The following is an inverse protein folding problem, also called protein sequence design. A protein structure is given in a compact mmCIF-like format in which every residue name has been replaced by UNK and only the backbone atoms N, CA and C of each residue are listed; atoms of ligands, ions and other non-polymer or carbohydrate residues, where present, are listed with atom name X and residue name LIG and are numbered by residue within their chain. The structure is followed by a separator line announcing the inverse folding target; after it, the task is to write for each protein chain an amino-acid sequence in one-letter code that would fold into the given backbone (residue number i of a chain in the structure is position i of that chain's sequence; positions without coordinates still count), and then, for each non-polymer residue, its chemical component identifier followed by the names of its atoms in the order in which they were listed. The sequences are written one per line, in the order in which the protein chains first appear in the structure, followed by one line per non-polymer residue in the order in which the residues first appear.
data_IF_110382358036
#
_entry.id   IF_110382358036
#
_cell.length_a   1.000
_cell.length_b   1.000
_cell.length_c   1.000
_cell.angle_alpha   90.00
_cell.angle_beta   90.00
_cell.angle_gamma   90.00
#
_symmetry.space_group_name_H-M   'P 1'
#
loop_
_entity.id
_entity.type
_entity.pdbx_description
1 polymer ?
#
# COMPACT_ATOMS: atom_id res chain seq x y z
N UNK A 1 13.78 -8.08 25.00
CA UNK A 1 14.05 -8.24 23.92
C UNK A 1 12.74 -8.54 23.18
N UNK A 2 11.63 -8.91 24.09
CA UNK A 2 10.59 -9.44 23.14
C UNK A 2 9.70 -8.57 22.44
N UNK A 3 9.19 -7.75 23.11
CA UNK A 3 8.94 -5.99 22.44
C UNK A 3 9.24 -5.49 21.02
N UNK A 4 10.49 -5.51 21.41
CA UNK A 4 11.80 -4.90 19.88
C UNK A 4 11.27 -6.09 18.91
N UNK A 5 11.37 -7.79 18.94
CA UNK A 5 11.12 -8.83 18.14
C UNK A 5 9.59 -8.36 17.11
N UNK A 6 8.51 -8.02 18.53
CA UNK A 6 7.17 -7.79 18.06
C UNK A 6 7.06 -6.50 16.97
N UNK A 7 7.55 -5.73 17.33
CA UNK A 7 7.74 -4.47 16.74
C UNK A 7 8.37 -4.37 15.38
N UNK A 8 9.30 -5.26 15.50
CA UNK A 8 10.12 -5.47 13.86
C UNK A 8 9.42 -6.60 12.96
N UNK A 9 8.72 -7.35 13.51
CA UNK A 9 7.64 -8.08 12.58
C UNK A 9 6.64 -7.22 12.49
N UNK A 10 6.17 -6.32 13.16
CA UNK A 10 5.37 -5.57 12.80
C UNK A 10 5.12 -5.13 11.69
N UNK A 11 6.34 -4.46 11.71
CA UNK A 11 7.20 -3.07 10.82
C UNK A 11 7.26 -4.04 9.42
N UNK A 12 8.27 -5.06 9.71
CA UNK A 12 8.16 -6.13 8.91
C UNK A 12 6.37 -6.27 7.91
N UNK A 13 5.70 -6.88 8.21
CA UNK A 13 4.66 -7.20 7.88
C UNK A 13 3.98 -6.07 7.28
N UNK A 14 4.37 -4.41 8.02
CA UNK A 14 3.11 -3.69 7.19
C UNK A 14 4.05 -2.97 5.99
N UNK A 15 5.23 -3.58 5.75
CA UNK A 15 6.20 -3.76 4.61
C UNK A 15 5.63 -4.02 3.73
N UNK A 16 5.55 -5.44 3.71
CA UNK A 16 4.75 -6.24 3.02
C UNK A 16 3.49 -6.19 2.48
N UNK A 17 3.03 -5.58 3.21
CA UNK A 17 1.48 -5.20 2.89
C UNK A 17 1.38 -3.96 1.82
N UNK A 18 2.33 -2.71 2.44
CA UNK A 18 2.60 -1.96 1.01
C UNK A 18 3.15 -2.20 -0.18
N UNK A 19 4.19 -3.26 -0.60
CA UNK A 19 4.70 -4.24 -1.60
C UNK A 19 3.25 -4.60 -2.25
N UNK A 20 2.50 -5.54 -1.54
CA UNK A 20 1.37 -6.38 -2.24
C UNK A 20 0.36 -5.56 -2.62
N UNK A 21 -0.27 -4.37 -1.90
CA UNK A 21 -0.92 -3.09 -2.41
C UNK A 21 -0.10 -2.47 -3.71
N UNK A 22 1.14 -2.04 -3.68
CA UNK A 22 1.74 -1.64 -5.22
C UNK A 22 1.65 -2.12 -6.03
N UNK A 23 1.91 -3.99 -6.12
CA UNK A 23 1.68 -4.61 -6.98
C UNK A 23 0.08 -4.72 -7.69
N UNK A 24 -1.16 -5.00 -6.89
CA UNK A 24 -2.12 -4.51 -7.01
C UNK A 24 -2.53 -3.10 -7.82
N UNK A 25 -2.10 -1.98 -7.51
CA UNK A 25 -2.01 -0.93 -7.51
C UNK A 25 -1.60 -1.02 -9.21
N UNK A 26 -0.69 -1.19 -9.03
CA UNK A 26 0.03 -1.28 -10.75
C UNK A 26 -0.93 -2.15 -11.89
N UNK A 27 -1.29 -3.19 -11.42
CA UNK A 27 -2.20 -3.58 -12.42
C UNK A 27 -3.73 -3.35 -12.58
N UNK A 28 -4.07 -2.86 -11.46
CA UNK A 28 -5.20 -2.01 -11.50
C UNK A 28 -4.94 -0.79 -12.51
N UNK A 29 -3.89 -0.22 -12.61
CA UNK A 29 -3.36 0.76 -13.43
C UNK A 29 -3.60 0.56 -15.10
N UNK A 30 -3.11 -0.97 -15.38
CA UNK A 30 -3.19 -1.37 -16.67
C UNK A 30 -4.72 -1.63 -16.88
N UNK A 31 -5.71 -2.34 -16.20
CA UNK A 31 -6.75 -2.73 -16.17
C UNK A 31 -7.80 -1.81 -16.81
N UNK A 32 -7.63 -0.06 -15.75
CA UNK A 32 -8.24 1.21 -16.30
C UNK A 32 -7.90 1.34 -17.77
N UNK A 33 -6.77 1.36 -18.25
CA UNK A 33 -6.08 1.80 -19.50
C UNK A 33 -6.88 1.00 -20.17
N UNK A 34 -7.18 -0.74 -19.78
CA UNK A 34 -7.40 -1.37 -21.28
C UNK A 34 -8.74 -1.06 -21.53
N UNK A 35 -9.28 -0.72 -20.18
CA UNK A 35 -11.03 -0.74 -20.28
C UNK A 35 -11.17 0.56 -21.18
N UNK A 36 -10.44 1.72 -20.43
CA UNK A 36 -10.84 2.68 -21.62
C UNK A 36 -10.59 2.91 -22.69
N UNK A 37 -9.38 2.05 -23.43
CA UNK A 37 -9.53 1.53 -24.68
C UNK A 37 -10.46 0.58 -25.18
N UNK A 38 -10.98 -0.19 -24.87
CA UNK A 38 -12.20 -0.71 -24.98
C UNK A 38 -13.14 0.16 -25.25
N UNK A 39 -13.55 0.61 -24.24
CA UNK A 39 -14.72 0.88 -24.52
C UNK A 39 -14.71 2.34 -25.66
N UNK A 40 -13.20 3.55 -25.86
CA UNK A 40 -13.21 4.01 -27.03
C UNK A 40 -13.59 3.32 -28.27
N UNK A 41 -12.66 2.12 -28.50
CA UNK A 41 -12.40 1.65 -29.91
C UNK A 41 -13.96 0.85 -30.26
N UNK A 42 -14.49 0.51 -29.19
CA UNK A 42 -15.39 -0.83 -29.88
C UNK A 42 -16.96 -0.81 -29.00
N UNK A 43 -16.94 0.45 -28.40
CA UNK A 43 -18.25 0.15 -27.39
C UNK A 43 -18.32 -1.47 -26.50
N UNK A 44 -17.59 -2.02 -26.64
CA UNK A 44 -17.58 -3.33 -25.83
C UNK A 44 -17.23 -3.06 -24.62
N UNK A 45 -17.48 -2.34 -23.70
CA UNK A 45 -17.43 -2.17 -22.29
C UNK A 45 -18.56 -0.90 -22.32
N UNK A 46 -19.10 -0.78 -21.27
CA UNK A 46 -20.46 0.48 -20.57
C UNK A 46 -19.19 1.15 -20.06
N UNK A 47 -19.69 2.44 -20.10
CA UNK A 47 -19.70 3.93 -19.27
C UNK A 47 -19.25 3.25 -17.89
N UNK A 48 -20.59 2.23 -17.96
CA UNK A 48 -19.97 1.74 -15.99
C UNK A 48 -18.75 1.28 -15.64
N UNK A 49 -18.74 0.39 -16.71
CA UNK A 49 -17.56 -0.34 -16.28
C UNK A 49 -15.92 0.29 -16.23
N UNK A 50 -16.08 1.33 -17.11
CA UNK A 50 -15.33 2.52 -17.02
C UNK A 50 -14.88 3.18 -15.86
N UNK A 51 -16.10 3.77 -15.57
CA UNK A 51 -16.13 4.11 -13.84
C UNK A 51 -16.04 3.25 -12.73
N UNK A 52 -16.00 2.26 -12.66
CA UNK A 52 -15.82 1.14 -11.53
C UNK A 52 -14.71 1.05 -11.82
N UNK A 53 -13.83 0.46 -13.05
CA UNK A 53 -12.49 0.54 -13.05
C UNK A 53 -11.29 1.84 -12.65
N UNK A 54 -12.03 2.52 -12.76
CA UNK A 54 -11.00 4.01 -12.23
C UNK A 54 -11.62 4.32 -10.63
N UNK A 55 -12.61 3.91 -10.10
CA UNK A 55 -13.19 4.40 -8.41
C UNK A 55 -12.49 3.15 -7.95
N UNK A 56 -12.66 1.49 -8.91
CA UNK A 56 -11.49 0.88 -8.11
C UNK A 56 -9.80 1.22 -7.72
N UNK A 57 -9.49 1.83 -8.78
CA UNK A 57 -7.68 2.30 -9.09
C UNK A 57 -7.59 3.40 -8.40
N UNK A 58 -8.67 4.25 -7.85
CA UNK A 58 -8.34 5.39 -6.64
C UNK A 58 -8.75 4.65 -5.51
N UNK A 59 -9.20 4.32 -5.08
CA UNK A 59 -9.17 3.63 -3.96
C UNK A 59 -7.85 2.12 -3.84
N UNK A 60 -7.21 1.75 -4.45
CA UNK A 60 -6.36 1.41 -4.08
C UNK A 60 -5.20 2.13 -3.87
N UNK A 61 -4.95 3.59 -4.35
CA UNK A 61 -3.96 4.60 -4.63
C UNK A 61 -4.65 5.32 -2.60
N UNK A 62 -5.70 5.03 -2.21
CA UNK A 62 -5.64 5.73 -1.06
C UNK A 62 -5.60 4.31 -0.01
N UNK A 63 -5.29 3.30 -0.58
CA UNK A 63 -5.25 2.05 0.11
C UNK A 63 -3.48 1.94 0.38
N UNK A 64 -2.60 2.26 -0.79
CA UNK A 64 -0.90 2.36 -0.74
C UNK A 64 -0.63 3.69 -0.20
N UNK A 65 -1.40 4.87 0.06
CA UNK A 65 -0.90 5.91 0.99
C UNK A 65 -1.03 5.61 2.76
N UNK A 66 -2.41 4.55 2.66
CA UNK A 66 -2.38 4.07 4.19
C UNK A 66 -1.27 2.89 4.35
N UNK A 67 -1.37 2.17 3.58
CA UNK A 67 -0.24 1.12 3.92
C UNK A 67 1.97 2.04 4.09
N UNK A 68 1.59 3.15 3.76
CA UNK A 68 2.79 3.47 3.62
C UNK A 68 3.14 4.53 4.43
N UNK A 69 2.00 5.22 5.36
CA UNK A 69 1.87 5.59 6.29
C UNK A 69 2.03 4.95 7.48
N UNK A 70 1.09 3.54 7.48
CA UNK A 70 1.53 2.46 8.80
C UNK A 70 2.93 1.65 8.36
N UNK A 71 4.07 2.02 7.15
CA UNK A 71 4.93 1.43 6.97
C UNK A 71 5.66 2.24 8.15
N UNK A 72 5.55 3.53 7.71
CA UNK A 72 6.58 4.89 8.44
C UNK A 72 6.27 4.47 9.68
N UNK A 73 4.78 4.58 10.41
CA UNK A 73 4.69 4.60 11.38
C UNK A 73 5.18 3.69 12.50
N UNK A 74 5.69 2.16 11.87
CA UNK A 74 6.27 1.14 12.68
C UNK A 74 7.55 1.37 12.49
N UNK A 75 8.07 1.97 11.64
CA UNK A 75 9.44 1.90 11.52
C UNK A 75 10.05 3.38 12.47
N UNK A 76 8.96 4.25 12.71
CA UNK A 76 9.18 5.48 13.97
C UNK A 76 9.53 4.48 15.46
N UNK A 77 8.62 3.38 15.58
CA UNK A 77 8.30 2.85 16.64
C UNK A 77 9.12 2.20 16.73
N UNK A 78 9.86 1.25 16.30
CA UNK A 78 10.93 0.53 16.03
C UNK A 78 11.91 1.48 16.40
N UNK A 79 12.51 2.76 15.63
CA UNK A 79 13.44 3.47 16.47
C UNK A 79 13.75 3.84 17.35
N UNK A 80 12.50 4.17 17.80
CA UNK A 80 12.27 5.06 19.47
C UNK A 80 12.74 4.22 20.30
N UNK A 81 12.47 2.59 19.68
CA UNK A 81 12.91 1.55 21.27
C UNK A 81 13.97 1.43 21.20
N UNK A 82 14.99 1.56 19.75
CA UNK A 82 16.47 1.39 19.83
C UNK A 82 17.32 2.22 20.48
N UNK A 83 16.49 3.39 20.37
CA UNK A 83 17.03 4.64 21.40
C UNK A 83 16.97 5.07 22.25
N UNK A 84 16.19 4.19 23.03
CA UNK A 84 16.01 4.08 24.29
C UNK A 84 16.46 3.20 25.01
N UNK A 85 16.75 1.97 24.39
CA UNK A 85 17.96 0.85 24.45
C UNK A 85 19.55 1.76 24.75
N UNK A 86 19.94 2.56 24.04
CA UNK A 86 21.24 3.32 23.84
C UNK A 86 21.01 4.35 25.09
N UNK A 87 20.48 4.46 25.49
CA UNK A 87 20.52 5.83 26.41
C UNK A 87 20.45 5.36 28.12
N UNK A 88 20.01 3.96 27.88
CA UNK A 88 20.16 3.20 28.88
C UNK A 88 21.58 2.21 29.31
N UNK A 89 22.07 1.89 28.28
CA UNK A 89 23.61 1.40 27.93
C UNK A 89 24.65 2.43 28.83
N UNK A 90 24.52 3.28 28.58
CA UNK A 90 25.25 4.42 29.11
C UNK A 90 25.35 5.17 30.16
#
# INVERSE_FOLDING_TARGET
CQRIVEAHEQAGAAFDRLKRVGLVLRDSDRLRNYTLQQWQQLGRRSLFDVIAAESDHYNLRVQYANALIDGQQMNATLTSLGIGLTSWLQ
#
